data_IF_062566764921
#
_entry.id   IF_062566764921
#
_cell.length_a   1.000
_cell.length_b   1.000
_cell.length_c   1.000
_cell.angle_alpha   90.00
_cell.angle_beta   90.00
_cell.angle_gamma   90.00
#
_symmetry.space_group_name_H-M   'P 1'
#
loop_
_entity.id
_entity.type
_entity.pdbx_description
1 polymer ?
#
# COMPACT_ATOMS: atom_id res chain seq x y z
N UNK A 1 -8.31 -21.62 -9.80
CA UNK A 1 -8.66 -19.63 -9.43
C UNK A 1 -9.15 -18.55 -10.58
N UNK A 2 -9.75 -18.01 -10.63
CA UNK A 2 -9.70 -17.14 -12.37
C UNK A 2 -8.93 -16.02 -11.19
N UNK A 3 -7.88 -15.18 -11.69
CA UNK A 3 -7.46 -13.94 -10.77
C UNK A 3 -7.47 -12.76 -11.47
N UNK A 4 -7.77 -11.78 -11.23
CA UNK A 4 -7.98 -10.61 -11.74
C UNK A 4 -6.46 -9.96 -11.23
N UNK A 5 -6.02 -9.18 -12.76
CA UNK A 5 -4.67 -8.81 -12.97
C UNK A 5 -4.95 -7.73 -12.51
N UNK A 6 -4.19 -6.61 -11.89
CA UNK A 6 -4.26 -4.97 -11.44
C UNK A 6 -3.07 -4.22 -12.69
N UNK A 7 -2.22 -5.11 -13.55
CA UNK A 7 -0.80 -4.60 -13.87
C UNK A 7 -1.10 -5.50 -15.59
N UNK A 8 0.03 -4.65 -16.30
CA UNK A 8 -0.17 -5.65 -17.78
C UNK A 8 0.80 -7.02 -17.70
N UNK A 9 0.07 -7.54 -18.07
CA UNK A 9 0.20 -9.12 -18.32
C UNK A 9 1.24 -9.73 -19.02
N UNK A 10 1.66 -8.85 -20.10
CA UNK A 10 2.47 -9.32 -21.08
C UNK A 10 3.84 -9.79 -20.60
N UNK A 11 4.41 -11.06 -20.84
CA UNK A 11 5.53 -11.90 -20.70
C UNK A 11 5.22 -12.63 -19.59
N UNK A 12 3.96 -12.74 -19.33
CA UNK A 12 3.20 -14.09 -18.19
C UNK A 12 2.85 -15.06 -18.90
N UNK A 13 3.18 -16.64 -18.61
CA UNK A 13 2.37 -18.12 -18.95
C UNK A 13 2.46 -19.26 -18.30
N UNK A 14 2.17 -20.35 -18.91
CA UNK A 14 1.49 -21.11 -18.09
C UNK A 14 3.19 -21.66 -17.53
N UNK A 15 2.73 -22.14 -16.15
CA UNK A 15 3.86 -22.45 -15.24
C UNK A 15 4.67 -21.40 -14.33
N UNK A 16 4.59 -20.05 -14.49
CA UNK A 16 4.80 -19.07 -13.68
C UNK A 16 3.89 -19.50 -12.33
N UNK A 17 5.06 -18.75 -11.22
CA UNK A 17 4.71 -19.06 -9.98
C UNK A 17 3.41 -18.15 -9.59
N UNK A 18 2.21 -18.76 -8.95
CA UNK A 18 1.43 -17.88 -8.03
C UNK A 18 1.55 -17.66 -6.96
N UNK A 19 1.95 -16.55 -6.13
CA UNK A 19 2.10 -16.75 -4.78
C UNK A 19 0.01 -15.62 -3.78
N UNK A 20 -0.47 -16.32 -3.51
CA UNK A 20 -1.30 -16.07 -2.87
C UNK A 20 -0.66 -15.00 -1.39
N UNK A 21 -1.31 -13.54 -0.96
CA UNK A 21 -0.68 -13.02 0.15
C UNK A 21 -1.83 -13.03 1.06
N UNK A 22 -2.60 -14.42 1.15
CA UNK A 22 -3.19 -14.28 2.33
C UNK A 22 -4.83 -13.52 2.53
N UNK A 23 -4.80 -12.15 2.28
CA UNK A 23 -5.49 -11.20 2.64
C UNK A 23 -6.24 -10.79 1.36
N UNK A 24 -7.34 -9.90 1.46
CA UNK A 24 -8.51 -9.52 0.95
C UNK A 24 -7.08 -7.78 -0.22
N UNK A 25 -7.93 -7.55 -0.71
CA UNK A 25 -6.81 -6.03 -1.55
C UNK A 25 -7.64 -5.03 -0.34
N UNK A 26 -7.05 -4.31 0.39
CA UNK A 26 -6.86 -3.51 1.57
C UNK A 26 -6.33 -2.30 1.39
N UNK A 27 -6.35 -1.44 1.89
CA UNK A 27 -5.82 0.05 2.12
C UNK A 27 -5.38 0.14 3.30
N UNK A 28 -4.38 1.07 3.85
CA UNK A 28 -3.72 1.27 4.96
C UNK A 28 -4.23 2.54 5.69
N UNK A 29 -4.68 2.95 6.28
CA UNK A 29 -5.53 3.74 6.96
C UNK A 29 -4.34 4.41 8.17
N UNK A 30 -3.69 5.93 7.89
CA UNK A 30 -3.22 6.58 9.15
C UNK A 30 -2.70 8.06 8.95
N UNK A 31 -1.86 8.34 9.49
CA UNK A 31 -0.70 9.56 9.67
C UNK A 31 -0.22 9.42 8.23
N UNK A 32 -0.28 10.72 6.96
CA UNK A 32 0.56 10.26 5.92
C UNK A 32 -0.16 10.22 4.71
N UNK A 33 -1.07 9.59 4.94
CA UNK A 33 -2.34 9.58 3.44
C UNK A 33 -2.95 11.19 2.82
N UNK A 34 -2.97 11.92 3.85
CA UNK A 34 -3.58 13.31 3.33
C UNK A 34 -2.16 13.93 2.44
N UNK A 35 -2.41 14.83 1.40
CA UNK A 35 -1.44 15.06 0.48
C UNK A 35 -0.28 14.07 -0.01
N UNK A 36 -0.18 12.61 -0.40
CA UNK A 36 0.03 12.00 -1.55
C UNK A 36 -0.26 11.70 -2.77
N UNK A 37 0.10 11.27 -3.54
CA UNK A 37 -0.86 10.90 -5.01
C UNK A 37 -0.85 9.76 -4.99
N UNK A 38 -1.63 8.91 -4.97
CA UNK A 38 -1.71 7.00 -5.12
C UNK A 38 -2.51 6.37 -6.55
N UNK A 39 -2.17 5.54 -6.74
CA UNK A 39 -2.43 4.89 -7.83
C UNK A 39 -3.73 3.80 -7.18
N UNK A 40 -4.65 3.47 -8.49
CA UNK A 40 -5.87 2.59 -8.17
C UNK A 40 -6.00 1.54 -7.05
N UNK A 41 -4.43 1.24 -6.76
CA UNK A 41 -4.27 -0.01 -5.48
C UNK A 41 -3.61 0.91 -4.50
N UNK A 42 -3.24 1.82 -3.86
CA UNK A 42 -2.68 2.52 -2.78
C UNK A 42 -1.34 2.70 -2.85
N UNK A 43 -0.55 2.73 -4.15
CA UNK A 43 0.98 3.02 -3.84
C UNK A 43 1.01 4.29 -4.51
N UNK A 44 2.16 4.96 -3.59
CA UNK A 44 2.61 6.10 -3.38
C UNK A 44 2.93 6.37 -4.88
N UNK A 45 3.03 7.29 -5.74
CA UNK A 45 3.34 7.52 -6.81
C UNK A 45 4.53 8.52 -7.01
N UNK A 46 4.50 9.81 -6.25
CA UNK A 46 5.65 10.07 -6.04
C UNK A 46 6.72 9.47 -5.19
N UNK A 47 6.43 9.15 -4.36
CA UNK A 47 8.16 7.93 -3.78
C UNK A 47 8.45 7.12 -4.83
N UNK A 48 7.41 6.38 -5.92
CA UNK A 48 7.94 5.39 -6.86
C UNK A 48 8.42 6.19 -8.08
N UNK A 49 8.01 7.03 -8.41
CA UNK A 49 8.80 8.67 -9.20
C UNK A 49 10.22 8.62 -9.14
N UNK A 50 10.24 8.93 -7.76
CA UNK A 50 11.34 9.47 -6.95
C UNK A 50 12.79 8.06 -7.09
N UNK A 51 12.40 6.66 -7.09
CA UNK A 51 12.78 5.97 -7.16
C UNK A 51 13.58 4.72 -8.48
N UNK A 52 12.31 5.27 -9.39
CA UNK A 52 12.48 4.70 -10.73
C UNK A 52 12.24 5.43 -11.66
N UNK A 53 12.23 6.48 -11.78
CA UNK A 53 11.87 7.44 -12.60
C UNK A 53 10.11 7.34 -13.32
N UNK A 54 10.49 8.33 -14.51
CA UNK A 54 9.54 8.60 -15.10
C UNK A 54 8.48 7.05 -15.69
N UNK A 55 9.25 5.81 -15.91
CA UNK A 55 8.68 4.72 -16.38
C UNK A 55 8.53 4.25 -15.36
N UNK A 56 6.85 3.45 -14.75
CA UNK A 56 6.45 2.56 -14.14
C UNK A 56 6.78 1.25 -13.95
N UNK A 57 8.23 0.48 -13.33
CA UNK A 57 8.25 -0.60 -13.76
C UNK A 57 7.05 -1.91 -12.78
N UNK A 58 6.95 -3.06 -13.91
CA UNK A 58 5.79 -3.71 -13.06
C UNK A 58 6.25 -4.53 -12.01
N UNK A 59 4.92 -5.04 -10.94
CA UNK A 59 5.57 -5.80 -9.83
C UNK A 59 6.41 -4.94 -8.75
N UNK A 60 6.53 -3.20 -8.93
CA UNK A 60 6.86 -2.31 -7.86
C UNK A 60 5.75 -2.67 -6.57
N UNK A 61 6.09 -2.91 -5.46
CA UNK A 61 5.63 -3.01 -4.13
C UNK A 61 6.44 -1.38 -3.39
N UNK A 62 5.77 -0.85 -2.73
CA UNK A 62 6.00 0.63 -1.90
C UNK A 62 4.86 0.84 -1.02
N UNK A 63 5.31 0.71 0.32
CA UNK A 63 4.25 0.90 1.34
C UNK A 63 3.49 2.44 0.81
N UNK A 64 2.24 2.55 1.16
CA UNK A 64 0.99 3.37 1.09
C UNK A 64 1.43 4.65 1.82
N UNK A 65 2.05 4.43 3.02
CA UNK A 65 2.63 5.46 4.29
C UNK A 65 4.04 5.40 4.31
N UNK A 66 4.63 6.42 4.57
CA UNK A 66 6.08 6.36 4.88
C UNK A 66 6.12 6.09 6.79
N UNK A 67 6.94 5.08 6.60
CA UNK A 67 7.80 4.06 7.94
C UNK A 67 8.76 4.75 9.05
N UNK A 68 9.02 6.00 8.21
CA UNK A 68 10.36 6.58 9.15
C UNK A 68 9.68 8.06 9.52
N UNK A 69 8.87 8.66 8.87
CA UNK A 69 8.04 9.99 9.52
C UNK A 69 7.31 9.65 10.62
N UNK A 70 7.98 10.60 11.76
CA UNK A 70 7.65 10.59 12.90
C UNK A 70 6.29 11.55 13.10
N UNK A 71 5.33 11.11 13.82
CA UNK A 71 4.01 12.00 14.31
C UNK A 71 4.44 12.70 15.51
N UNK A 72 3.94 13.47 15.98
CA UNK A 72 3.44 14.11 17.10
C UNK A 72 1.85 13.33 17.54
N UNK A 73 1.92 12.47 18.62
CA UNK A 73 0.49 11.84 18.91
C UNK A 73 0.55 12.40 20.32
N UNK A 74 -0.57 13.40 20.78
CA UNK A 74 -1.16 13.68 21.90
C UNK A 74 -1.91 12.21 22.24
N UNK A 75 -1.69 11.65 23.18
CA UNK A 75 -3.23 10.48 23.67
C UNK A 75 -3.91 11.37 24.25
N UNK A 76 -5.22 11.03 23.66
CA UNK A 76 -6.98 11.90 24.85
C UNK A 76 -7.08 10.27 25.43
N UNK A 77 -6.72 9.28 25.37
CA UNK A 77 -7.33 7.94 26.55
C UNK A 77 -5.91 7.80 27.65
N UNK A 78 -6.64 7.64 28.45
CA UNK A 78 -6.26 7.32 30.04
C UNK A 78 -5.35 5.38 29.93
N UNK A 79 -4.69 5.05 30.59
CA UNK A 79 -4.25 3.36 30.63
C UNK A 79 -5.49 2.64 31.64
N UNK A 80 -6.18 2.25 31.20
CA UNK A 80 -7.42 1.26 32.04
C UNK A 80 -9.08 1.79 31.33
N UNK A 81 -9.02 2.78 30.41
CA UNK A 81 -10.18 3.39 29.47
C UNK A 81 -10.63 1.99 28.90
N UNK A 82 -11.61 1.63 28.72
CA UNK A 82 -13.13 1.07 28.40
C UNK A 82 -13.13 1.46 26.75
N UNK A 83 -12.44 0.74 25.91
CA UNK A 83 -12.73 1.36 24.44
C UNK A 83 -13.90 0.20 23.70
N UNK A 84 -14.41 0.73 22.38
CA UNK A 84 -15.04 0.22 21.52
C UNK A 84 -14.62 0.90 19.93
N UNK A 85 -14.67 0.09 19.28
CA UNK A 85 -14.66 0.09 18.11
C UNK A 85 -14.78 1.29 17.65
N UNK A 86 -13.84 2.08 16.99
CA UNK A 86 -14.24 3.58 16.39
C UNK A 86 -14.59 3.96 15.74
#
# INVERSE_FOLDING_TARGET
>A
ASIQVYEETAGIGPGDKVVSTGSPLSVELGPGLISNIYDGIQRPLDIIFRKVGHNLPKGIDEPALDREKKWEFFPSVNKGDTVIAG
#
